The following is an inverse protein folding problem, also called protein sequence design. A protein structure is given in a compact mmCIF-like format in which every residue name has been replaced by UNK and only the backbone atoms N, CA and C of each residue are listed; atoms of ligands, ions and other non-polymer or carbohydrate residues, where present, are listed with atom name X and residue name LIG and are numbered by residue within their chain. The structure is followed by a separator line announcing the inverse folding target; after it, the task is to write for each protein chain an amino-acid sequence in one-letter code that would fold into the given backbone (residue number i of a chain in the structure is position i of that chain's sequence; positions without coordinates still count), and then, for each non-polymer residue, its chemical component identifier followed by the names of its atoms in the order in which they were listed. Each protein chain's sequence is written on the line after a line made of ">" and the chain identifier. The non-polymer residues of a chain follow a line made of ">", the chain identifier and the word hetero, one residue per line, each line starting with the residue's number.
data_IF_467076204032
#
_entry.id   IF_467076204032
#
_cell.length_a   1.000
_cell.length_b   1.000
_cell.length_c   1.000
_cell.angle_alpha   90.00
_cell.angle_beta   90.00
_cell.angle_gamma   90.00
#
_symmetry.space_group_name_H-M   'P 1'
#
loop_
_entity.id
_entity.type
_entity.pdbx_description
1 polymer ?
#
# COMPACT_ATOMS: atom_id res chain seq x y z
N UNK A 1 -41.51 4.05 -30.28
CA UNK A 1 -42.56 4.03 -29.61
C UNK A 1 -42.91 3.10 -28.46
N UNK A 2 -41.98 2.49 -27.32
CA UNK A 2 -42.11 3.21 -25.82
C UNK A 2 -43.17 2.61 -25.27
N UNK A 3 -42.84 1.59 -24.09
CA UNK A 3 -41.84 1.72 -23.46
C UNK A 3 -42.11 0.76 -21.49
N UNK A 4 -40.81 0.38 -21.36
CA UNK A 4 -41.16 0.56 -19.42
C UNK A 4 -41.62 -0.08 -18.41
N UNK A 5 -41.45 -0.97 -17.70
CA UNK A 5 -40.13 -1.25 -16.89
C UNK A 5 -40.42 -2.26 -15.67
N UNK A 6 -39.32 -2.88 -15.33
CA UNK A 6 -39.44 -3.98 -14.17
C UNK A 6 -37.82 -3.50 -13.21
N UNK A 7 -37.79 -3.50 -12.56
CA UNK A 7 -36.45 -3.19 -11.32
C UNK A 7 -35.93 -4.82 -11.63
N UNK A 8 -34.65 -4.31 -11.45
CA UNK A 8 -33.83 -5.70 -10.99
C UNK A 8 -32.31 -5.01 -10.62
N UNK A 9 -32.30 -4.93 -9.11
CA UNK A 9 -31.11 -5.23 -8.79
C UNK A 9 -30.77 -5.78 -8.30
N UNK A 10 -29.01 -6.28 -9.65
CA UNK A 10 -28.26 -7.28 -9.55
C UNK A 10 -26.82 -6.40 -8.66
N UNK A 11 -26.37 -6.48 -8.06
CA UNK A 11 -25.22 -5.93 -7.35
C UNK A 11 -24.26 -6.87 -8.17
N UNK A 12 -23.59 -6.28 -9.35
CA UNK A 12 -21.96 -6.77 -9.41
C UNK A 12 -20.60 -6.64 -9.20
N UNK A 13 -20.53 -7.62 -8.32
CA UNK A 13 -18.80 -7.71 -7.96
C UNK A 13 -17.96 -7.62 -8.66
N UNK A 14 -17.32 -6.74 -9.25
CA UNK A 14 -16.32 -6.55 -10.18
C UNK A 14 -14.80 -7.28 -9.85
N UNK A 15 -15.19 -8.54 -9.86
CA UNK A 15 -13.59 -9.62 -9.61
C UNK A 15 -13.24 -9.16 -10.92
N UNK A 16 -11.91 -8.08 -10.57
CA UNK A 16 -10.50 -7.84 -11.87
C UNK A 16 -9.64 -8.89 -11.63
N UNK A 17 -10.00 -10.31 -11.72
CA UNK A 17 -9.00 -11.14 -12.29
C UNK A 17 -7.78 -10.70 -13.63
N UNK A 18 -6.33 -10.20 -13.27
CA UNK A 18 -5.83 -9.91 -14.12
C UNK A 18 -5.32 -11.41 -14.75
N UNK A 19 -5.62 -11.57 -15.96
CA UNK A 19 -4.92 -12.41 -16.60
C UNK A 19 -3.68 -12.21 -16.77
N UNK A 20 -2.53 -13.08 -16.62
CA UNK A 20 -1.26 -13.10 -17.33
C UNK A 20 -1.25 -13.33 -17.91
N UNK A 21 -0.82 -13.01 -19.70
CA UNK A 21 -0.01 -13.96 -20.86
C UNK A 21 0.95 -14.36 -20.50
N UNK A 22 1.94 -15.73 -19.74
CA UNK A 22 2.96 -16.12 -20.83
C UNK A 22 4.13 -15.37 -21.03
N UNK A 23 5.17 -15.70 -20.48
CA UNK A 23 6.68 -15.96 -21.04
C UNK A 23 6.80 -16.56 -22.10
N UNK A 24 7.65 -16.19 -22.96
CA UNK A 24 8.94 -17.19 -23.68
C UNK A 24 9.69 -16.02 -24.74
N UNK A 25 10.76 -15.03 -24.40
CA UNK A 25 11.09 -14.80 -25.25
C UNK A 25 12.58 -15.46 -25.24
N UNK A 26 12.94 -16.78 -25.59
CA UNK A 26 14.12 -16.95 -25.85
C UNK A 26 15.53 -15.93 -26.33
N UNK A 27 16.49 -15.73 -25.83
CA UNK A 27 17.29 -14.89 -26.32
C UNK A 27 18.50 -15.96 -26.50
N UNK A 28 18.95 -15.86 -27.40
CA UNK A 28 20.27 -16.84 -28.25
C UNK A 28 21.48 -16.58 -27.56
N UNK A 29 21.97 -17.11 -26.66
CA UNK A 29 23.28 -16.95 -26.16
C UNK A 29 24.01 -17.30 -27.86
N UNK A 30 24.60 -15.81 -28.02
CA UNK A 30 25.98 -15.81 -28.92
C UNK A 30 26.87 -15.92 -28.10
N UNK A 31 27.84 -16.67 -28.48
CA UNK A 31 29.24 -16.92 -27.82
C UNK A 31 29.97 -15.90 -28.62
N UNK A 32 31.17 -15.06 -28.87
CA UNK A 32 31.61 -14.63 -29.31
C UNK A 32 33.25 -15.51 -28.62
N UNK A 33 33.82 -16.98 -29.51
CA UNK A 33 35.21 -17.26 -29.55
C UNK A 33 36.05 -16.24 -29.85
N UNK A 34 37.42 -16.57 -28.54
CA UNK A 34 38.65 -16.50 -29.53
C UNK A 34 38.83 -14.32 -29.57
N UNK A 35 40.00 -14.19 -28.09
CA UNK A 35 40.80 -13.36 -29.25
C UNK A 35 42.06 -13.25 -27.64
N UNK A 36 43.19 -14.25 -27.60
CA UNK A 36 44.06 -13.66 -26.96
C UNK A 36 45.17 -12.85 -27.40
N UNK A 37 45.04 -11.62 -26.72
CA UNK A 37 46.55 -10.28 -26.74
C UNK A 37 47.04 -10.19 -25.44
N UNK A 38 47.92 -10.56 -24.60
CA UNK A 38 49.59 -10.06 -24.53
C UNK A 38 49.52 -8.17 -25.73
N UNK A 39 49.67 -7.62 -24.41
CA UNK A 39 50.98 -7.18 -23.55
C UNK A 39 50.52 -6.01 -23.35
N UNK A 40 51.51 -5.95 -22.22
CA UNK A 40 52.00 -4.75 -21.50
C UNK A 40 52.18 -3.38 -22.69
N UNK A 41 51.51 -2.38 -21.47
CA UNK A 41 51.90 -1.23 -21.58
C UNK A 41 51.43 -0.35 -20.39
N UNK A 42 51.87 0.77 -20.21
CA UNK A 42 51.76 2.21 -19.93
C UNK A 42 51.27 2.62 -18.70
N UNK A 43 51.33 2.65 -17.60
CA UNK A 43 51.48 3.81 -16.31
C UNK A 43 51.63 4.97 -17.04
N UNK A 44 50.68 5.60 -17.90
CA UNK A 44 50.98 6.91 -17.96
C UNK A 44 49.47 7.48 -17.93
N UNK A 45 49.16 8.00 -16.53
CA UNK A 45 48.52 8.99 -16.29
C UNK A 45 49.06 9.68 -15.33
N UNK A 46 49.21 11.05 -15.03
CA UNK A 46 49.63 11.92 -13.80
C UNK A 46 50.65 12.83 -14.54
N UNK A 47 50.63 13.77 -15.20
CA UNK A 47 51.64 14.90 -15.51
C UNK A 47 50.79 15.72 -15.92
N UNK A 48 50.03 15.69 -17.08
CA UNK A 48 49.28 16.15 -17.68
C UNK A 48 47.75 17.00 -16.71
N UNK A 49 47.44 16.55 -15.57
CA UNK A 49 46.10 16.53 -14.84
C UNK A 49 46.57 17.55 -13.64
N UNK A 50 48.22 17.76 -13.41
CA UNK A 50 48.58 19.04 -12.13
C UNK A 50 48.61 20.07 -12.87
N UNK A 51 48.61 20.81 -13.72
CA UNK A 51 48.41 21.72 -13.95
C UNK A 51 46.64 22.24 -14.28
N UNK A 52 45.87 21.58 -14.43
CA UNK A 52 44.53 21.57 -14.35
C UNK A 52 43.75 21.95 -13.01
N UNK A 53 44.67 21.04 -12.17
CA UNK A 53 43.82 21.16 -10.63
C UNK A 53 44.24 23.00 -10.27
N UNK A 54 44.98 23.45 -11.04
CA UNK A 54 45.12 24.82 -10.21
C UNK A 54 44.47 25.85 -11.36
N UNK A 55 44.41 25.30 -12.45
CA UNK A 55 43.85 26.37 -13.27
C UNK A 55 42.70 27.38 -13.13
N UNK A 56 42.56 28.45 -13.59
CA UNK A 56 41.26 29.45 -13.02
C UNK A 56 41.83 30.48 -11.72
N UNK A 57 43.39 29.76 -10.81
CA UNK A 57 43.77 30.66 -9.70
C UNK A 57 44.07 31.57 -9.86
N UNK A 58 43.23 32.93 -9.73
CA UNK A 58 43.74 34.43 -10.48
C UNK A 58 43.82 35.17 -9.12
N UNK A 59 44.82 35.51 -8.86
CA UNK A 59 45.59 36.17 -7.32
C UNK A 59 46.98 35.87 -7.11
N UNK A 60 47.41 37.04 -6.33
CA UNK A 60 49.08 36.87 -6.11
C UNK A 60 48.79 35.96 -4.60
N UNK A 61 47.92 35.23 -3.87
CA UNK A 61 47.70 34.86 -3.11
C UNK A 61 47.90 32.93 -3.49
N UNK A 62 48.16 32.45 -2.37
CA UNK A 62 47.98 31.00 -2.18
C UNK A 62 46.68 30.19 -1.85
N UNK A 63 46.02 29.24 -2.76
CA UNK A 63 44.80 28.81 -2.46
C UNK A 63 45.13 27.24 -1.79
N UNK A 64 44.15 26.79 -1.47
CA UNK A 64 44.23 25.43 -1.04
C UNK A 64 42.87 24.96 -1.73
N UNK A 65 43.40 23.66 -3.07
CA UNK A 65 42.05 23.19 -3.87
C UNK A 65 41.64 21.41 -3.18
N UNK A 66 40.82 20.93 -3.71
CA UNK A 66 41.10 19.67 -3.45
C UNK A 66 40.34 19.12 -4.81
N UNK A 67 40.53 17.80 -4.82
CA UNK A 67 39.79 16.99 -5.75
C UNK A 67 39.34 15.56 -5.20
N UNK A 68 37.88 15.24 -5.73
CA UNK A 68 37.48 13.54 -4.85
C UNK A 68 38.64 12.80 -5.59
N UNK A 69 38.74 11.98 -4.32
CA UNK A 69 39.87 10.73 -4.53
C UNK A 69 39.24 9.56 -5.47
N UNK A 70 37.74 9.46 -5.76
CA UNK A 70 36.80 8.91 -6.32
C UNK A 70 36.29 8.88 -7.86
N UNK A 71 36.29 10.57 -7.96
CA UNK A 71 35.72 10.74 -9.27
C UNK A 71 37.14 11.57 -9.77
N UNK A 72 37.95 12.12 -9.30
CA UNK A 72 38.82 13.11 -9.77
C UNK A 72 38.04 14.64 -10.30
N UNK A 73 36.53 14.66 -9.39
CA UNK A 73 36.47 15.97 -9.33
C UNK A 73 36.77 17.12 -8.88
N UNK A 74 36.98 18.49 -9.35
CA UNK A 74 37.57 19.63 -8.23
C UNK A 74 36.49 19.90 -7.44
N UNK A 75 37.44 20.50 -6.31
CA UNK A 75 35.89 20.89 -4.79
C UNK A 75 36.91 21.98 -4.68
N UNK A 76 36.10 23.42 -4.64
CA UNK A 76 37.24 24.93 -4.03
C UNK A 76 36.03 25.40 -3.24
N UNK A 77 35.81 26.55 -2.97
CA UNK A 77 35.31 27.30 -2.02
C UNK A 77 34.38 26.65 -0.83
N UNK A 78 33.41 27.50 -0.54
CA UNK A 78 32.37 26.54 0.34
C UNK A 78 31.64 25.18 0.14
N UNK A 79 32.02 23.72 0.25
CA UNK A 79 31.35 22.43 0.07
C UNK A 79 30.65 22.45 1.09
N UNK A 80 29.43 20.86 0.69
CA UNK A 80 29.54 20.53 1.94
C UNK A 80 29.54 19.09 1.41
N UNK A 81 30.34 18.47 2.24
CA UNK A 81 30.70 16.86 1.43
C UNK A 81 30.23 16.11 2.80
N UNK A 82 30.20 14.53 2.83
CA UNK A 82 29.80 13.65 4.03
C UNK A 82 31.31 13.42 4.34
N UNK A 83 31.07 12.60 5.69
CA UNK A 83 31.97 12.07 6.62
C UNK A 83 32.68 10.80 5.61
N UNK A 84 33.74 10.65 5.24
CA UNK A 84 34.38 9.33 5.17
C UNK A 84 34.59 9.47 3.25
N UNK A 85 34.33 11.00 3.01
CA UNK A 85 34.38 11.25 1.51
C UNK A 85 36.47 11.47 1.71
N UNK A 86 37.00 11.02 0.48
CA UNK A 86 38.63 11.17 0.81
C UNK A 86 38.91 12.22 -0.45
N UNK A 87 39.69 12.89 -0.24
CA UNK A 87 40.35 14.70 -1.03
C UNK A 87 41.42 14.43 -1.02
N UNK A 88 41.66 14.71 -2.35
CA UNK A 88 43.56 14.84 -2.82
C UNK A 88 43.84 16.41 -2.16
N UNK A 89 44.25 16.70 -1.67
CA UNK A 89 44.46 18.76 -1.05
C UNK A 89 45.89 18.60 -1.95
N UNK A 90 45.57 19.87 -2.59
CA UNK A 90 46.59 20.20 -3.67
C UNK A 90 46.77 22.15 -3.21
N UNK A 91 47.95 22.87 -2.93
CA UNK A 91 48.01 23.93 -2.39
C UNK A 91 48.47 25.13 -3.58
N UNK A 92 48.17 25.49 -4.74
CA UNK A 92 47.92 26.46 -5.70
C UNK A 92 48.67 27.90 -5.28
N UNK A 93 49.71 28.61 -6.13
CA UNK A 93 50.18 29.80 -6.26
C UNK A 93 49.52 30.27 -7.74
N UNK A 94 50.01 31.71 -7.76
CA UNK A 94 50.08 32.45 -9.11
C UNK A 94 50.89 31.73 -10.39
N UNK A 95 52.09 30.88 -9.44
CA UNK A 95 53.21 30.14 -10.45
C UNK A 95 52.50 28.61 -10.77
N UNK A 96 51.86 28.25 -10.22
CA UNK A 96 51.30 27.06 -10.33
C UNK A 96 51.34 26.05 -8.78
N UNK A 97 51.26 24.84 -9.18
CA UNK A 97 51.00 24.01 -7.75
C UNK A 97 52.44 24.58 -6.71
N UNK A 98 52.20 24.53 -5.51
CA UNK A 98 53.39 24.31 -4.41
C UNK A 98 53.53 23.43 -4.10
N UNK A 99 55.08 22.74 -4.60
CA UNK A 99 55.87 21.52 -4.28
C UNK A 99 56.93 21.70 -3.61
N UNK A 100 57.66 21.13 -3.12
CA UNK A 100 57.41 19.60 -2.59
C UNK A 100 56.04 19.99 -0.95
N UNK A 101 55.10 18.95 -1.13
CA UNK A 101 54.30 18.92 0.68
C UNK A 101 55.88 18.52 1.37
N UNK A 102 55.93 18.66 3.01
CA UNK A 102 56.25 18.86 3.47
C UNK A 102 57.85 19.68 4.18
N UNK A 103 57.88 19.91 3.04
CA UNK A 103 59.35 21.16 3.20
C UNK A 103 58.74 22.62 2.71
N UNK A 104 57.43 22.80 1.42
CA UNK A 104 57.37 24.14 0.73
C UNK A 104 56.20 24.85 1.86
N UNK A 105 55.41 23.68 2.17
CA UNK A 105 53.72 23.39 2.77
C UNK A 105 53.64 22.29 4.12
N UNK A 106 52.88 22.59 4.53
CA UNK A 106 52.54 21.19 5.47
C UNK A 106 51.04 21.36 6.10
N UNK A 107 49.43 20.13 6.44
CA UNK A 107 48.96 20.48 6.99
C UNK A 107 48.85 20.26 8.09
N UNK A 108 48.19 20.79 9.24
CA UNK A 108 48.59 20.70 10.50
C UNK A 108 46.90 19.54 10.50
N UNK A 109 47.48 18.62 11.70
CA UNK A 109 46.46 17.43 12.58
C UNK A 109 45.25 18.50 12.92
N UNK A 110 44.26 18.10 12.76
CA UNK A 110 43.16 18.10 13.17
C UNK A 110 41.97 17.17 13.60
N UNK A 111 41.10 17.45 14.50
CA UNK A 111 40.06 16.51 14.66
C UNK A 111 38.92 15.93 13.21
N UNK A 112 38.94 17.08 12.54
CA UNK A 112 37.78 16.83 11.32
C UNK A 112 38.52 16.07 9.79
N UNK A 113 39.85 15.51 10.26
CA UNK A 113 40.14 14.41 9.16
C UNK A 113 41.08 13.93 9.32
N UNK A 114 41.00 12.28 8.63
CA UNK A 114 42.48 11.90 8.94
C UNK A 114 43.58 11.87 7.30
N UNK A 115 44.56 11.69 7.47
CA UNK A 115 45.79 12.20 6.77
C UNK A 115 45.80 10.45 6.26
N UNK A 116 45.47 10.28 5.38
CA UNK A 116 45.91 8.57 4.96
C UNK A 116 47.25 8.12 4.43
N UNK A 117 47.40 9.54 3.25
CA UNK A 117 48.88 9.61 2.57
C UNK A 117 49.32 10.65 2.34
N UNK A 118 50.27 10.65 2.10
CA UNK A 118 50.67 12.03 1.34
C UNK A 118 51.91 11.66 0.55
N UNK A 119 52.29 12.95 -0.92
CA UNK A 119 53.19 12.51 -2.03
C UNK A 119 53.69 13.99 -1.80
N UNK A 120 54.63 14.33 -2.38
CA UNK A 120 55.29 15.31 -2.99
C UNK A 120 54.25 16.74 -3.77
N UNK A 121 52.97 16.41 -4.19
CA UNK A 121 52.40 16.77 -4.54
C UNK A 121 51.06 17.80 -3.27
N UNK A 122 51.24 16.52 -2.15
CA UNK A 122 49.93 17.16 -1.09
C UNK A 122 49.65 15.97 -0.40
N UNK A 123 49.15 15.81 0.71
CA UNK A 123 47.98 14.86 1.36
C UNK A 123 46.69 14.23 1.02
N UNK A 124 46.44 13.11 0.89
CA UNK A 124 45.09 12.48 0.73
C UNK A 124 44.53 12.29 2.38
N UNK A 125 43.52 12.80 2.11
CA UNK A 125 42.80 12.90 3.46
C UNK A 125 41.27 12.50 3.28
N UNK A 126 41.04 11.96 4.56
CA UNK A 126 39.52 11.54 4.62
C UNK A 126 38.98 12.04 5.94
N UNK A 127 37.54 12.68 5.64
CA UNK A 127 36.99 13.45 6.47
C UNK A 127 36.04 12.54 7.16
N UNK A 128 36.41 12.80 8.90
CA UNK A 128 35.98 12.26 10.05
C UNK A 128 34.26 12.13 9.91
N UNK A 129 34.00 11.22 10.65
CA UNK A 129 32.31 11.60 11.12
C UNK A 129 32.24 12.16 12.19
N UNK A 130 31.23 13.65 12.09
CA UNK A 130 30.97 14.64 13.03
C UNK A 130 32.12 15.83 12.83
N UNK A 131 32.47 15.79 12.09
CA UNK A 131 33.63 16.85 11.38
C UNK A 131 33.13 18.44 11.55
N UNK A 132 31.70 18.30 11.12
CA UNK A 132 31.33 19.86 11.41
C UNK A 132 31.55 20.47 10.67
N UNK A 133 32.76 21.62 10.75
CA UNK A 133 33.45 22.56 9.56
C UNK A 133 35.01 22.66 9.72
N UNK A 134 35.27 22.08 8.47
CA UNK A 134 36.82 22.23 8.30
C UNK A 134 37.50 23.36 7.43
N UNK A 135 38.14 24.65 7.85
CA UNK A 135 38.37 25.85 6.76
C UNK A 135 40.08 24.84 6.83
N UNK A 136 40.49 24.66 5.43
CA UNK A 136 41.54 24.09 4.84
C UNK A 136 42.77 24.85 5.10
N UNK A 137 42.05 26.29 5.18
CA UNK A 137 43.16 27.06 4.30
C UNK A 137 43.92 27.81 5.91
N UNK A 138 42.93 27.74 7.01
CA UNK A 138 43.68 27.68 8.32
C UNK A 138 44.66 26.81 8.73
N UNK A 139 44.73 25.24 8.43
CA UNK A 139 45.39 24.34 8.87
C UNK A 139 46.55 24.28 7.90
N UNK A 140 47.02 24.98 6.94
CA UNK A 140 48.33 25.14 6.35
C UNK A 140 49.21 25.86 7.02
N UNK A 141 50.36 24.75 7.22
CA UNK A 141 51.41 25.90 8.11
C UNK A 141 52.60 26.20 6.78
N UNK A 142 53.57 26.70 7.24
CA UNK A 142 54.97 27.13 6.68
C UNK A 142 54.72 28.17 5.14
N UNK A 143 53.40 28.35 5.14
CA UNK A 143 52.89 28.93 3.76
C UNK A 143 51.33 30.18 4.64
N UNK A 144 51.27 31.28 3.92
CA UNK A 144 50.25 31.79 4.02
C UNK A 144 48.96 31.48 2.92
N UNK A 145 48.03 31.03 2.98
CA UNK A 145 47.06 30.86 2.48
C UNK A 145 46.19 31.91 2.73
N UNK A 146 45.38 32.60 1.45
CA UNK A 146 44.67 33.72 1.53
C UNK A 146 43.08 33.20 1.16
N UNK A 147 42.78 32.13 0.86
CA UNK A 147 41.55 31.30 0.61
C UNK A 147 41.84 30.21 0.04
N UNK A 148 40.67 29.62 0.43
CA UNK A 148 40.45 28.12 0.11
C UNK A 148 39.66 26.97 0.24
N UNK A 149 39.57 26.01 -0.09
CA UNK A 149 38.60 25.03 0.58
C UNK A 149 38.30 24.96 2.10
N UNK A 150 37.09 25.14 2.29
CA UNK A 150 35.76 24.91 3.47
C UNK A 150 35.12 23.81 3.14
N UNK A 151 34.83 22.83 4.07
CA UNK A 151 34.12 21.74 4.09
C UNK A 151 33.22 21.81 4.99
N UNK A 152 31.90 21.67 4.84
CA UNK A 152 31.03 21.83 5.84
C UNK A 152 29.99 20.24 6.11
N UNK A 153 30.09 19.52 7.12
CA UNK A 153 29.51 18.41 7.28
C UNK A 153 27.70 18.45 6.98
N UNK A 154 27.21 17.94 6.30
CA UNK A 154 25.81 18.05 5.91
C UNK A 154 25.27 17.87 7.56
N UNK A 155 24.27 18.58 8.32
CA UNK A 155 23.82 18.62 9.32
C UNK A 155 22.86 16.91 9.05
N UNK A 156 23.29 16.07 9.80
CA UNK A 156 22.73 14.67 9.62
C UNK A 156 21.33 14.85 9.62
N UNK A 157 20.73 14.93 8.25
CA UNK A 157 19.22 15.13 8.54
C UNK A 157 19.02 13.03 8.23
N UNK A 158 18.38 12.85 9.38
CA UNK A 158 18.15 11.50 9.60
C UNK A 158 17.40 11.10 10.49
N UNK A 159 16.45 10.14 10.22
CA UNK A 159 15.52 9.42 10.85
C UNK A 159 15.87 8.20 11.55
N UNK A 160 15.07 7.51 12.42
CA UNK A 160 15.06 5.93 12.50
C UNK A 160 13.86 5.38 11.99
N UNK A 161 13.57 4.47 11.03
CA UNK A 161 12.32 4.38 10.47
C UNK A 161 11.91 3.47 11.42
N UNK A 162 10.11 3.35 11.59
CA UNK A 162 9.58 2.94 12.66
C UNK A 162 8.69 1.95 12.13
N UNK A 163 8.99 1.36 10.82
CA UNK A 163 8.46 0.16 10.24
C UNK A 163 9.76 -0.97 10.32
N UNK A 164 9.63 -1.44 11.31
CA UNK A 164 10.50 -2.06 11.51
C UNK A 164 11.83 -2.72 11.00
N UNK A 165 13.36 -1.77 10.87
CA UNK A 165 13.94 -1.34 9.91
C UNK A 165 15.08 -0.98 10.92
N UNK A 166 15.94 -1.93 11.30
CA UNK A 166 17.10 -1.52 11.66
C UNK A 166 18.07 -0.40 11.29
N UNK A 167 18.38 0.50 11.84
CA UNK A 167 19.16 1.86 11.58
C UNK A 167 18.78 2.99 11.23
N UNK A 168 19.76 3.77 10.32
CA UNK A 168 19.86 5.56 10.93
C UNK A 168 19.44 5.50 9.33
N UNK A 169 18.27 6.37 8.32
CA UNK A 169 18.09 6.61 7.08
C UNK A 169 18.36 7.99 7.54
N UNK A 170 19.51 8.45 6.63
CA UNK A 170 19.92 9.77 6.07
C UNK A 170 19.18 10.25 4.90
N UNK A 171 18.45 11.61 4.94
CA UNK A 171 18.15 12.22 4.05
C UNK A 171 18.67 13.32 3.49
N UNK A 172 18.18 13.86 2.46
CA UNK A 172 19.24 15.13 2.22
C UNK A 172 19.02 16.87 2.44
N UNK A 173 17.44 16.97 3.11
CA UNK A 173 17.18 17.84 3.87
C UNK A 173 16.17 17.53 4.70
N UNK A 174 16.58 18.78 5.88
CA UNK A 174 14.97 18.50 7.09
C UNK A 174 13.89 18.76 6.54
N UNK A 175 13.25 19.71 5.22
CA UNK A 175 12.26 19.30 4.68
C UNK A 175 11.86 18.11 4.41
N UNK A 176 13.02 16.83 4.14
CA UNK A 176 12.70 15.55 3.59
C UNK A 176 12.94 14.25 5.02
N UNK A 177 13.30 15.47 6.01
CA UNK A 177 13.05 14.60 7.36
C UNK A 177 11.30 14.94 7.70
N UNK A 178 10.73 16.02 7.67
CA UNK A 178 9.39 16.24 7.59
C UNK A 178 8.40 15.43 7.04
N UNK A 179 8.80 15.26 5.51
CA UNK A 179 8.10 14.46 4.49
C UNK A 179 8.29 13.01 4.91
N UNK A 180 9.22 12.72 5.23
CA UNK A 180 9.53 11.07 5.76
C UNK A 180 8.61 10.87 6.89
N UNK A 181 8.80 11.71 7.90
CA UNK A 181 7.44 11.10 9.12
C UNK A 181 6.15 11.22 8.95
N UNK A 182 5.80 12.39 8.07
CA UNK A 182 4.36 12.53 7.14
C UNK A 182 4.51 11.54 6.62
N UNK A 183 4.93 10.72 5.79
CA UNK A 183 4.35 9.81 4.63
C UNK A 183 4.58 8.56 5.60
N UNK A 184 5.32 8.11 6.76
CA UNK A 184 5.49 7.19 7.43
C UNK A 184 4.34 7.05 8.51
N UNK A 185 4.10 8.10 8.88
CA UNK A 185 2.99 8.24 9.79
C UNK A 185 1.67 8.11 9.12
N UNK A 186 1.89 8.78 7.98
CA UNK A 186 0.28 8.18 6.67
C UNK A 186 -0.11 6.70 6.73
N UNK A 187 1.04 6.14 5.98
CA UNK A 187 1.07 4.52 5.86
C UNK A 187 0.84 3.84 7.36
N UNK A 188 1.90 3.93 8.41
CA UNK A 188 1.52 3.62 9.51
C UNK A 188 0.11 3.77 10.17
N UNK A 189 -0.85 4.88 9.97
CA UNK A 189 -1.92 4.98 9.98
C UNK A 189 -2.84 4.61 9.38
N UNK A 190 -3.08 4.15 7.88
CA UNK A 190 -3.62 3.62 6.91
C UNK A 190 -3.82 1.88 7.40
N UNK A 191 -2.45 1.48 7.46
CA UNK A 191 -1.86 0.07 8.14
C UNK A 191 -3.30 0.04 9.19
N UNK A 192 -2.91 0.02 9.97
CA UNK A 192 -3.86 0.58 11.54
C UNK A 192 -5.31 0.76 11.16
N UNK A 193 -5.75 1.50 10.16
CA UNK A 193 -7.03 1.13 10.03
C UNK A 193 -7.36 0.02 9.36
N UNK A 194 -6.49 -0.38 8.50
CA UNK A 194 -7.10 -1.42 7.29
C UNK A 194 -7.17 -2.47 8.62
N UNK A 195 -6.08 -3.05 9.29
CA UNK A 195 -6.37 -3.97 10.46
C UNK A 195 -7.46 -3.80 11.76
N UNK A 196 -7.78 -2.54 11.43
CA UNK A 196 -9.13 -2.45 12.47
C UNK A 196 -10.21 -2.88 11.52
N UNK A 197 -10.15 -2.27 10.31
CA UNK A 197 -11.64 -2.62 9.77
C UNK A 197 -11.58 -4.18 9.45
N UNK A 198 -10.39 -5.12 8.77
CA UNK A 198 -10.29 -6.11 9.05
C UNK A 198 -11.02 -7.05 10.14
N UNK A 199 -10.79 -6.71 11.23
CA UNK A 199 -11.00 -7.13 12.34
C UNK A 199 -12.59 -7.14 12.81
N UNK A 200 -13.07 -5.49 12.53
CA UNK A 200 -14.20 -5.90 12.05
C UNK A 200 -15.52 -6.31 11.56
N UNK A 201 -14.62 -6.83 9.99
CA UNK A 201 -15.36 -7.99 9.17
C UNK A 201 -15.35 -9.25 9.81
N UNK A 202 -14.17 -9.96 10.60
CA UNK A 202 -14.23 -10.52 11.11
C UNK A 202 -14.86 -11.08 12.07
N UNK A 203 -15.12 -10.10 13.16
CA UNK A 203 -16.22 -10.31 14.37
C UNK A 203 -17.88 -10.26 13.94
N UNK A 204 -18.16 -9.50 12.41
CA UNK A 204 -19.13 -9.50 11.80
C UNK A 204 -19.47 -10.89 10.97
N UNK A 205 -18.40 -12.03 10.82
CA UNK A 205 -18.75 -12.98 10.42
C UNK A 205 -19.16 -13.79 11.24
N UNK A 206 -18.19 -13.76 12.57
CA UNK A 206 -18.53 -13.85 13.71
C UNK A 206 -19.66 -13.98 14.17
N UNK A 207 -20.79 -13.32 14.18
CA UNK A 207 -22.37 -12.92 14.72
C UNK A 207 -23.04 -13.24 13.40
N UNK A 208 -22.83 -13.17 12.17
CA UNK A 208 -23.10 -14.16 11.00
C UNK A 208 -23.20 -15.90 11.39
N UNK A 209 -22.50 -16.23 11.80
CA UNK A 209 -22.23 -18.18 12.18
C UNK A 209 -23.08 -17.75 13.36
N UNK A 210 -23.50 -17.04 14.27
CA UNK A 210 -23.67 -17.24 15.87
C UNK A 210 -22.79 -17.82 16.62
N UNK A 211 -21.33 -17.47 16.55
CA UNK A 211 -20.24 -17.86 17.28
C UNK A 211 -19.76 -16.72 17.44
N UNK A 212 -20.23 -15.48 17.19
CA UNK A 212 -19.75 -13.97 18.15
C UNK A 212 -21.20 -13.46 19.50
N UNK A 213 -20.56 -12.72 20.16
CA UNK A 213 -21.32 -12.36 21.13
C UNK A 213 -22.17 -10.99 20.72
N UNK A 214 -22.68 -10.62 19.06
CA UNK A 214 -23.47 -9.89 19.00
C UNK A 214 -24.31 -10.16 17.73
N UNK A 215 -25.42 -9.76 17.97
CA UNK A 215 -26.46 -9.66 16.68
C UNK A 215 -26.33 -9.43 15.22
N UNK A 216 -26.43 -10.08 14.25
CA UNK A 216 -26.17 -10.04 12.83
C UNK A 216 -27.06 -8.80 12.67
N UNK A 217 -26.35 -7.84 11.82
CA UNK A 217 -26.98 -6.22 11.42
C UNK A 217 -26.39 -6.42 9.76
N UNK A 218 -27.09 -6.70 8.69
CA UNK A 218 -26.79 -6.37 7.45
C UNK A 218 -26.36 -5.21 6.71
N UNK A 219 -26.83 -3.73 7.42
CA UNK A 219 -26.36 -2.47 7.17
C UNK A 219 -25.59 -2.34 7.81
N UNK A 220 -24.81 -2.74 9.33
CA UNK A 220 -23.90 -3.00 9.94
C UNK A 220 -22.32 -3.64 9.09
N UNK A 221 -23.12 -4.97 8.69
CA UNK A 221 -22.26 -5.43 7.76
C UNK A 221 -22.03 -4.88 6.34
N UNK A 222 -21.97 -4.37 5.76
CA UNK A 222 -22.58 -3.22 4.56
C UNK A 222 -21.50 -2.43 4.89
N UNK A 223 -21.78 -1.30 5.78
CA UNK A 223 -20.91 -0.66 6.53
C UNK A 223 -19.56 -1.28 6.48
N UNK A 224 -18.92 -2.13 7.12
CA UNK A 224 -17.61 -2.68 7.43
C UNK A 224 -17.00 -2.74 6.49
N UNK A 225 -17.90 -3.73 5.07
CA UNK A 225 -17.24 -3.89 3.77
C UNK A 225 -16.37 -2.49 2.87
N UNK A 226 -17.75 -1.69 3.56
CA UNK A 226 -17.42 -0.32 2.77
C UNK A 226 -16.04 0.66 3.31
N UNK A 227 -16.06 0.59 4.97
CA UNK A 227 -14.89 1.15 5.23
C UNK A 227 -13.85 0.16 4.82
N UNK A 228 -13.43 -1.01 5.15
CA UNK A 228 -12.44 -2.22 4.57
C UNK A 228 -11.88 -1.92 2.81
N UNK A 229 -12.67 -1.68 2.17
CA UNK A 229 -12.32 -1.06 0.78
C UNK A 229 -11.63 0.38 0.71
N UNK A 230 -12.35 1.47 1.65
CA UNK A 230 -11.65 2.86 1.04
C UNK A 230 -10.42 2.47 2.51
N UNK A 231 -10.01 1.77 3.76
CA UNK A 231 -9.19 1.47 4.35
C UNK A 231 -8.30 0.96 3.74
N UNK A 232 -8.34 -0.42 2.81
CA UNK A 232 -7.23 -0.93 1.27
C UNK A 232 -6.91 -0.08 0.29
N UNK A 233 -7.59 1.08 -0.22
CA UNK A 233 -7.35 1.95 -1.02
C UNK A 233 -6.71 3.01 -0.48
N UNK A 234 -6.41 3.52 1.09
CA UNK A 234 -5.94 4.29 1.50
C UNK A 234 -4.05 4.30 1.67
N UNK A 235 -4.41 2.30 2.70
CA UNK A 235 -3.25 1.75 2.56
C UNK A 235 -1.99 1.87 1.37
N UNK A 236 -2.99 1.66 0.04
CA UNK A 236 -2.53 1.39 -1.29
C UNK A 236 -1.94 3.08 -1.72
N UNK A 237 -2.56 3.89 -1.28
CA UNK A 237 -2.10 5.10 -1.74
C UNK A 237 -0.89 5.82 -1.17
N UNK A 238 -0.97 5.72 0.52
CA UNK A 238 0.13 5.94 1.39
C UNK A 238 1.43 5.01 0.86
N UNK A 239 1.30 3.94 0.91
CA UNK A 239 2.00 2.70 0.30
C UNK A 239 2.88 2.97 -0.53
N UNK A 240 2.26 3.38 -1.75
CA UNK A 240 2.79 3.97 -3.43
C UNK A 240 3.40 5.37 -2.82
N UNK A 241 3.08 6.28 -2.12
CA UNK A 241 3.71 7.50 -2.30
C UNK A 241 4.80 7.84 -1.33
N UNK A 242 5.52 6.70 -0.07
CA UNK A 242 5.96 6.35 0.83
C UNK A 242 7.37 5.61 -0.11
N UNK A 243 7.35 4.81 -0.95
CA UNK A 243 7.50 3.94 -1.62
C UNK A 243 8.25 5.03 -2.77
N UNK A 244 7.43 5.74 -3.35
CA UNK A 244 7.96 7.08 -4.18
C UNK A 244 9.50 7.78 -3.55
N UNK A 245 9.11 8.27 -2.42
CA UNK A 245 10.15 8.62 -1.52
C UNK A 245 10.97 8.26 -1.18
N UNK A 246 10.91 6.38 -0.48
CA UNK A 246 11.70 5.99 -0.46
C UNK A 246 12.59 5.60 -1.64
N UNK A 247 12.45 5.38 -2.73
CA UNK A 247 13.23 5.21 -3.38
C UNK A 247 14.03 6.51 -3.90
N UNK A 248 13.31 7.57 -3.85
CA UNK A 248 14.11 8.93 -4.25
C UNK A 248 15.42 8.95 -3.18
N UNK A 249 15.24 8.52 -2.14
CA UNK A 249 16.13 8.79 -0.95
C UNK A 249 17.36 7.24 -1.17
N UNK A 250 16.55 6.28 -1.40
CA UNK A 250 17.99 5.14 -1.93
C UNK A 250 18.89 5.66 -2.77
N UNK A 251 18.54 6.41 -4.34
CA UNK A 251 19.26 7.05 -4.89
C UNK A 251 20.28 7.62 -3.94
N UNK A 252 19.48 8.68 -3.67
CA UNK A 252 20.49 9.76 -3.01
C UNK A 252 21.41 9.74 -1.27
N UNK A 253 20.98 8.78 -0.35
CA UNK A 253 21.34 8.55 0.18
C UNK A 253 22.51 8.17 0.92
N UNK A 254 23.34 7.92 1.72
CA UNK A 254 24.57 7.60 1.78
C UNK A 254 24.42 6.12 2.35
N UNK A 255 22.97 6.35 3.09
CA UNK A 255 22.55 4.65 3.87
C UNK A 255 21.61 4.07 2.63
N UNK A 256 22.06 3.56 1.15
CA UNK A 256 21.02 2.81 0.66
C UNK A 256 20.33 1.88 0.90
N UNK A 257 21.30 0.86 1.59
CA UNK A 257 20.59 -0.23 2.38
C UNK A 257 19.75 0.05 3.06
N UNK A 258 19.63 1.02 3.91
CA UNK A 258 18.40 0.98 4.97
C UNK A 258 17.29 1.57 4.19
N UNK A 259 17.43 2.90 3.16
CA UNK A 259 16.50 2.81 2.82
C UNK A 259 15.37 1.77 1.58
N UNK A 260 16.30 0.92 1.27
CA UNK A 260 15.83 -0.17 0.46
C UNK A 260 15.34 -1.77 1.75
N UNK A 261 16.12 -1.52 2.47
CA UNK A 261 15.08 -2.50 3.58
C UNK A 261 13.38 -1.71 4.29
N UNK A 262 13.83 -0.71 4.14
CA UNK A 262 12.39 0.38 4.38
C UNK A 262 11.65 0.19 3.41
N UNK A 263 11.55 0.10 1.89
CA UNK A 263 10.80 -0.02 0.89
C UNK A 263 10.65 -1.63 1.06
N UNK A 264 11.36 -2.71 1.33
CA UNK A 264 10.82 -4.10 1.47
C UNK A 264 10.02 -4.40 2.28
N UNK A 265 9.93 -3.68 3.45
CA UNK A 265 9.52 -3.31 4.63
C UNK A 265 7.81 -3.11 4.67
N UNK A 266 7.83 -1.91 3.41
CA UNK A 266 6.28 -1.32 3.11
C UNK A 266 5.92 -1.75 2.24
N UNK A 267 6.64 -2.56 1.62
CA UNK A 267 6.01 -3.96 0.14
C UNK A 267 5.73 -5.22 1.05
N UNK A 268 6.36 -5.71 2.25
CA UNK A 268 5.62 -6.95 3.03
C UNK A 268 4.42 -6.26 3.98
N UNK A 269 4.54 -5.47 4.38
CA UNK A 269 3.74 -4.92 5.04
C UNK A 269 2.24 -4.73 4.53
N UNK A 270 1.92 -3.68 2.78
CA UNK A 270 1.14 -3.87 2.36
C UNK A 270 1.05 -5.09 2.18
N UNK A 271 1.52 -5.91 1.51
CA UNK A 271 1.30 -7.47 1.12
C UNK A 271 0.29 -8.43 1.89
N UNK A 272 1.09 -8.72 3.32
CA UNK A 272 0.55 -8.88 4.28
C UNK A 272 -0.86 -8.13 4.49
N UNK A 273 -1.35 -7.21 4.62
CA UNK A 273 -2.80 -6.51 5.36
C UNK A 273 -3.54 -6.71 3.86
N UNK A 274 -3.17 -6.95 2.43
CA UNK A 274 -4.39 -7.24 1.69
C UNK A 274 -4.66 -8.66 1.36
N UNK A 275 -3.72 -9.45 2.18
CA UNK A 275 -3.85 -11.23 2.17
C UNK A 275 -4.74 -11.10 3.30
N UNK A 276 -4.69 -10.79 4.16
CA UNK A 276 -5.43 -10.47 5.52
C UNK A 276 -6.68 -10.13 5.21
N UNK A 277 -7.14 -9.24 4.48
CA UNK A 277 -8.00 -8.30 4.52
C UNK A 277 -9.42 -9.19 3.38
N UNK A 278 -8.61 -10.09 2.17
CA UNK A 278 -9.06 -10.63 1.16
C UNK A 278 -9.46 -11.51 2.20
N UNK A 279 -8.60 -12.42 3.07
CA UNK A 279 -9.26 -13.89 3.48
C UNK A 279 -10.44 -13.39 4.56
N UNK A 280 -10.64 -12.43 5.12
CA UNK A 280 -11.18 -11.95 6.24
C UNK A 280 -12.62 -11.34 5.06
N UNK A 281 -12.40 -11.04 3.90
CA UNK A 281 -13.89 -11.08 2.88
C UNK A 281 -14.26 -12.32 2.60
N UNK A 282 -13.46 -13.20 2.05
CA UNK A 282 -13.66 -14.53 1.50
C UNK A 282 -14.12 -14.96 2.91
N UNK A 283 -13.64 -15.23 3.92
CA UNK A 283 -14.48 -15.74 5.16
C UNK A 283 -15.92 -15.36 5.54
N UNK A 284 -16.25 -13.93 5.58
CA UNK A 284 -17.27 -13.45 5.29
C UNK A 284 -18.25 -13.53 4.52
N UNK A 285 -18.18 -14.45 2.90
CA UNK A 285 -18.63 -14.61 1.75
C UNK A 285 -19.07 -16.21 1.49
N UNK A 286 -18.06 -16.68 2.36
CA UNK A 286 -18.21 -17.86 2.73
C UNK A 286 -19.45 -18.55 3.99
N UNK A 287 -19.40 -17.42 5.10
CA UNK A 287 -20.67 -17.67 6.02
C UNK A 287 -21.84 -17.22 5.57
N UNK A 288 -22.28 -16.03 4.83
CA UNK A 288 -23.07 -15.76 3.73
C UNK A 288 -23.75 -17.11 3.30
N UNK A 289 -22.98 -17.50 2.55
CA UNK A 289 -23.23 -18.67 1.40
C UNK A 289 -23.60 -20.15 2.66
N UNK A 290 -23.22 -20.41 3.80
CA UNK A 290 -23.53 -21.03 4.53
C UNK A 290 -24.92 -21.17 5.26
N UNK A 291 -25.03 -19.81 5.45
CA UNK A 291 -26.33 -18.93 6.16
C UNK A 291 -27.66 -19.07 4.78
N UNK A 292 -27.29 -18.94 3.26
CA UNK A 292 -28.14 -18.96 2.57
C UNK A 292 -28.40 -21.13 2.27
N UNK A 293 -27.94 -21.42 2.09
CA UNK A 293 -27.96 -22.71 2.28
C UNK A 293 -28.36 -23.47 3.20
N UNK A 294 -27.87 -22.84 4.76
CA UNK A 294 -28.92 -23.65 5.42
C UNK A 294 -30.72 -22.98 5.89
N UNK A 295 -30.53 -22.12 5.36
CA UNK A 295 -31.92 -21.00 5.19
C UNK A 295 -33.01 -21.81 4.06
N UNK A 296 -31.89 -22.63 2.92
CA UNK A 296 -32.59 -23.12 2.22
C UNK A 296 -33.65 -24.35 2.47
N UNK A 297 -32.07 -25.09 2.75
CA UNK A 297 -32.47 -26.62 3.45
C UNK A 297 -33.21 -26.61 4.73
N UNK A 298 -33.61 -25.71 5.61
CA UNK A 298 -34.30 -25.35 6.35
C UNK A 298 -35.79 -25.68 5.75
N UNK A 299 -35.65 -23.98 4.92
CA UNK A 299 -37.07 -24.00 4.78
C UNK A 299 -37.26 -25.36 3.36
N UNK A 300 -36.39 -26.11 2.71
CA UNK A 300 -37.05 -27.15 2.26
C UNK A 300 -37.55 -28.23 3.41
N UNK A 301 -36.87 -28.25 4.32
CA UNK A 301 -37.45 -29.46 5.43
C UNK A 301 -38.61 -29.06 6.20
N UNK A 302 -38.76 -27.74 6.55
CA UNK A 302 -39.87 -27.47 7.07
C UNK A 302 -41.29 -27.06 6.25
N UNK A 303 -40.65 -26.69 4.89
CA UNK A 303 -41.74 -26.58 3.49
C UNK A 303 -42.26 -28.00 3.68
N UNK A 304 -41.53 -29.18 3.57
CA UNK A 304 -42.13 -30.54 3.93
C UNK A 304 -42.96 -30.72 5.03
N UNK A 305 -42.54 -30.51 6.13
CA UNK A 305 -43.12 -30.86 7.23
C UNK A 305 -44.31 -29.53 6.95
N UNK A 306 -44.22 -28.84 6.75
CA UNK A 306 -45.45 -27.52 6.63
C UNK A 306 -46.62 -28.11 5.23
N UNK A 307 -46.07 -28.52 4.61
CA UNK A 307 -46.96 -29.11 3.16
C UNK A 307 -47.59 -30.58 3.84
N UNK A 308 -46.71 -31.45 4.47
CA UNK A 308 -46.90 -32.41 5.11
C UNK A 308 -48.19 -32.28 6.35
N UNK A 309 -47.71 -31.10 6.91
CA UNK A 309 -49.10 -30.79 7.65
C UNK A 309 -50.37 -30.23 7.01
N UNK A 310 -50.01 -29.36 5.89
CA UNK A 310 -51.07 -28.34 5.68
C UNK A 310 -52.00 -28.93 4.59
N UNK A 311 -51.17 -30.00 3.79
CA UNK A 311 -51.52 -31.44 3.07
C UNK A 311 -52.55 -31.93 3.49
N UNK A 312 -52.56 -32.39 4.97
CA UNK A 312 -53.27 -33.49 5.39
C UNK A 312 -54.73 -32.60 5.85
N UNK A 313 -54.38 -31.05 7.42
CA UNK A 313 -55.71 -30.62 7.37
C UNK A 313 -56.06 -29.70 6.30
N UNK A 314 -55.37 -29.61 5.02
CA UNK A 314 -55.64 -28.47 3.82
C UNK A 314 -56.24 -29.54 2.58
N UNK A 315 -56.86 -30.49 2.58
CA UNK A 315 -56.69 -31.63 2.17
C UNK A 315 -58.37 -32.69 2.43
N UNK A 316 -58.21 -32.50 3.90
CA UNK A 316 -59.40 -32.37 4.70
C UNK A 316 -61.04 -31.46 4.73
N UNK A 317 -60.18 -30.45 4.84
CA UNK A 317 -61.28 -29.06 4.78
C UNK A 317 -61.47 -28.84 3.52
N UNK A 318 -60.95 -29.12 2.31
CA UNK A 318 -60.91 -28.40 0.77
C UNK A 318 -61.71 -29.28 -0.20
N UNK A 319 -61.48 -30.57 0.23
CA UNK A 319 -62.27 -32.05 -1.04
C UNK A 319 -63.35 -31.78 -0.73
N UNK A 320 -64.30 -31.89 1.12
CA UNK A 320 -65.42 -31.99 1.36
C UNK A 320 -66.52 -31.52 1.36
N UNK A 321 -66.30 -30.11 1.33
CA UNK A 321 -67.03 -29.12 1.09
C UNK A 321 -67.46 -28.73 -0.23
N UNK A 322 -66.69 -28.44 -1.07
CA UNK A 322 -67.41 -28.21 -2.32
C UNK A 322 -67.64 -29.20 -3.66
N UNK A 323 -67.59 -30.68 -2.95
CA UNK A 323 -68.31 -31.63 -3.13
C UNK A 323 -69.61 -31.79 -3.04
N UNK A 324 -70.15 -30.94 -1.51
CA UNK A 324 -71.83 -30.98 -1.39
C UNK A 324 -72.50 -29.71 -1.96
N UNK A 325 -71.92 -28.90 -1.93
CA UNK A 325 -71.73 -28.29 -2.86
C UNK A 325 -72.59 -27.93 -4.38
N UNK A 326 -71.79 -28.54 -5.40
CA UNK A 326 -71.63 -29.21 -6.59
C UNK A 326 -72.90 -29.71 -7.11
N UNK A 327 -73.24 -31.39 -5.63
CA UNK A 327 -74.38 -32.20 -5.95
C UNK A 327 -76.10 -31.04 -5.76
N UNK A 328 -75.88 -30.35 -5.51
CA UNK A 328 -77.25 -29.06 -5.82
C UNK A 328 -77.60 -28.47 -6.98
N UNK A 329 -75.89 -28.37 -7.73
CA UNK A 329 -76.61 -27.71 -8.85
C UNK A 329 -76.61 -28.27 -10.47
N UNK A 330 -76.30 -29.15 -10.41
CA UNK A 330 -76.71 -30.26 -11.69
C UNK A 330 -78.00 -30.45 -11.90
N UNK A 331 -79.23 -29.93 -11.08
CA UNK A 331 -80.33 -29.67 -11.03
C UNK A 331 -81.31 -29.24 -12.42
N UNK A 332 -80.50 -27.84 -12.37
CA UNK A 332 -81.50 -26.35 -13.33
C UNK A 332 -80.32 -25.69 -14.43
N UNK A 333 -79.85 -26.72 -14.99
CA UNK A 333 -79.11 -26.61 -16.84
C UNK A 333 -79.81 -27.17 -17.71
N UNK A 334 -81.21 -26.43 -17.94
CA UNK A 334 -82.08 -26.70 -19.14
C UNK A 334 -82.72 -25.58 -19.38
N UNK A 335 -82.23 -24.49 -20.94
CA UNK A 335 -82.92 -23.28 -20.73
C UNK A 335 -82.22 -22.06 -19.68
N UNK A 336 -81.19 -21.33 -20.49
CA UNK A 336 -81.24 -20.58 -21.42
C UNK A 336 -79.92 -19.47 -21.49
N UNK A 337 -79.66 -19.66 -22.99
CA UNK A 337 -78.12 -19.15 -23.58
C UNK A 337 -78.48 -17.18 -23.08
N UNK A 338 -77.78 -16.77 -22.25
CA UNK A 338 -77.74 -15.25 -21.82
C UNK A 338 -77.47 -15.04 -20.65
N UNK A 339 -76.14 -15.07 -20.33
CA UNK A 339 -76.14 -15.13 -18.81
C UNK A 339 -74.65 -14.46 -18.72
N UNK A 340 -74.86 -13.23 -18.44
CA UNK A 340 -73.47 -11.99 -18.11
C UNK A 340 -72.59 -12.41 -16.90
N UNK A 341 -70.97 -12.77 -17.23
CA UNK A 341 -70.58 -13.17 -15.98
C UNK A 341 -70.77 -11.85 -15.20
N UNK A 342 -71.43 -12.45 -13.92
CA UNK A 342 -71.87 -11.76 -13.09
C UNK A 342 -70.19 -11.51 -11.88
N UNK A 343 -69.83 -10.30 -11.68
CA UNK A 343 -68.65 -10.41 -11.52
C UNK A 343 -68.04 -10.82 -10.32
N UNK A 344 -69.39 -10.74 -9.36
CA UNK A 344 -69.38 -11.36 -8.33
C UNK A 344 -68.72 -12.86 -8.34
N UNK A 345 -68.89 -13.68 -8.95
CA UNK A 345 -68.17 -15.04 -8.88
C UNK A 345 -66.68 -14.75 -9.37
N UNK A 346 -66.43 -13.54 -9.31
CA UNK A 346 -64.56 -13.94 -9.37
C UNK A 346 -64.43 -13.39 -7.85
N UNK A 347 -64.72 -12.62 -7.11
CA UNK A 347 -64.61 -12.28 -6.24
C UNK A 347 -64.18 -13.70 -5.06
N UNK A 348 -65.15 -14.34 -5.31
CA UNK A 348 -65.33 -15.75 -3.84
C UNK A 348 -64.09 -15.93 -3.84
N UNK A 349 -63.11 -16.73 -5.18
CA UNK A 349 -62.27 -17.48 -4.52
C UNK A 349 -60.77 -16.31 -4.29
N UNK A 350 -60.84 -14.95 -5.11
CA UNK A 350 -59.96 -14.09 -4.20
C UNK A 350 -59.90 -13.77 -3.08
N UNK A 351 -61.35 -13.44 -2.85
CA UNK A 351 -61.78 -12.78 -1.31
C UNK A 351 -61.76 -13.76 -0.26
N UNK A 352 -61.80 -15.00 -0.76
CA UNK A 352 -61.88 -16.28 -0.32
C UNK A 352 -59.65 -16.56 0.26
N UNK A 353 -59.37 -16.39 -0.87
CA UNK A 353 -57.28 -16.07 -0.90
C UNK A 353 -57.20 -15.14 0.51
N UNK A 354 -57.66 -13.84 -0.27
CA UNK A 354 -57.16 -12.85 1.22
C UNK A 354 -57.59 -13.19 2.31
N UNK A 355 -59.03 -13.52 2.71
CA UNK A 355 -59.28 -13.98 4.05
C UNK A 355 -58.30 -14.87 4.59
N UNK A 356 -58.44 -15.92 3.63
CA UNK A 356 -57.44 -17.19 4.51
C UNK A 356 -55.74 -16.43 4.59
N UNK A 357 -55.05 -15.54 3.77
CA UNK A 357 -53.95 -14.95 4.33
C UNK A 357 -53.92 -13.77 5.29
N UNK A 358 -55.16 -13.41 6.23
CA UNK A 358 -55.42 -12.37 6.90
C UNK A 358 -55.58 -13.61 7.80
N UNK A 359 -56.15 -14.32 7.66
CA UNK A 359 -56.62 -15.45 8.87
C UNK A 359 -55.19 -16.12 9.38
N UNK A 360 -53.87 -16.57 8.58
CA UNK A 360 -52.59 -17.06 8.74
C UNK A 360 -51.77 -15.46 9.28
N UNK A 361 -51.95 -14.64 9.01
CA UNK A 361 -51.35 -13.82 9.34
C UNK A 361 -52.16 -12.98 11.33
N UNK A 362 -53.23 -12.82 11.50
CA UNK A 362 -53.84 -12.91 12.22
C UNK A 362 -53.09 -14.55 13.63
N UNK A 363 -53.32 -14.90 13.00
CA UNK A 363 -53.20 -16.34 13.65
C UNK A 363 -51.76 -16.34 14.43
N UNK A 364 -50.46 -16.08 13.15
CA UNK A 364 -49.32 -15.72 13.96
C UNK A 364 -49.16 -14.44 14.76
N UNK A 365 -49.81 -13.23 14.96
CA UNK A 365 -50.02 -12.15 15.92
C UNK A 365 -50.34 -12.62 17.00
N UNK A 366 -52.04 -13.64 16.71
CA UNK A 366 -52.25 -13.94 18.40
C UNK A 366 -51.25 -14.95 19.04
N UNK A 367 -50.56 -15.89 18.76
CA UNK A 367 -50.17 -16.74 18.93
C UNK A 367 -48.55 -17.03 19.21
N UNK A 368 -48.11 -15.48 18.59
CA UNK A 368 -46.29 -15.01 18.86
C UNK A 368 -46.19 -13.41 20.03
N UNK A 369 -47.46 -13.16 19.93
CA UNK A 369 -47.45 -12.03 20.79
C UNK A 369 -47.26 -10.77 19.70
N UNK A 370 -47.00 -9.32 20.29
CA UNK A 370 -46.95 -8.21 19.70
C UNK A 370 -45.17 -8.07 19.51
N UNK A 371 -44.17 -9.08 20.03
CA UNK A 371 -42.99 -8.94 20.12
C UNK A 371 -42.15 -8.90 18.75
N UNK A 372 -42.90 -9.74 17.91
CA UNK A 372 -42.11 -9.66 16.28
C UNK A 372 -42.72 -7.95 15.57
N UNK A 373 -43.10 -7.00 16.15
CA UNK A 373 -43.24 -5.72 15.29
C UNK A 373 -42.21 -4.68 15.65
N UNK A 374 -41.90 -5.07 17.34
CA UNK A 374 -40.65 -3.86 17.76
C UNK A 374 -39.76 -4.11 17.56
N UNK A 375 -39.30 -5.15 16.04
CA UNK A 375 -37.92 -5.52 15.41
C UNK A 375 -37.56 -5.05 14.11
N UNK A 376 -38.84 -3.92 13.78
CA UNK A 376 -39.24 -3.78 12.25
C UNK A 376 -39.38 -2.08 12.41
N UNK A 377 -39.29 -1.39 13.45
CA UNK A 377 -39.38 0.32 13.23
C UNK A 377 -38.12 0.86 14.22
#
# INVERSE_FOLDING_TARGET
>A
MTGRRFFAVVLAVAVLAGTMPGAVAAVDASTPDSMAASTTDSTVASTSDTAAVCDGVSGSGNVVVATLASTGERVTGSERLYANVTLDLRLCSSQGLVTPYGDAWELQSSDGFEVLSASDRGPRVRLEPGYGTVEFPSKIRMKQVDSGLTVSEPVANAVNPAIGVDGRLYVSSAASVDEYRSLEGAFVGASNRTTSATTALAETTAALNGSGSGEFNATTANRTLERLDASVAELNASASSFRTFLFGVARDSQTPGVAVDALDAVEASETAQREEANEAVAAYDAALDARERSLASTIRNNLFVAIGLGVVLGGLAGGALPYLVANRTIGRKRIDSTADYNRYALWVPVGGGIALVCATVLGVVVTTGFSLFGVIL
#
